data_IF_734223568895
#
_entry.id   IF_734223568895
#
_cell.length_a   1.000
_cell.length_b   1.000
_cell.length_c   1.000
_cell.angle_alpha   90.00
_cell.angle_beta   90.00
_cell.angle_gamma   90.00
#
_symmetry.space_group_name_H-M   'P 1'
#
loop_
_entity.id
_entity.type
_entity.pdbx_description
1 polymer ?
#
# COMPACT_ATOMS: atom_id res chain seq x y z
N UNK A 1 8.41 -22.45 8.95
CA UNK A 1 8.96 -22.40 10.47
C UNK A 1 7.21 -22.58 10.41
N UNK A 2 7.00 -23.72 10.79
CA UNK A 2 4.92 -23.98 11.35
C UNK A 2 5.04 -24.07 12.56
N UNK A 3 4.76 -22.75 13.22
CA UNK A 3 4.15 -22.28 15.12
C UNK A 3 3.09 -21.56 14.73
N UNK A 4 1.92 -22.03 13.76
CA UNK A 4 0.75 -21.36 13.47
C UNK A 4 0.15 -21.83 14.56
N UNK A 5 0.06 -22.68 15.05
CA UNK A 5 -0.54 -23.84 16.46
C UNK A 5 -0.25 -22.54 17.60
N UNK A 6 0.74 -22.12 17.51
CA UNK A 6 0.91 -21.46 18.91
C UNK A 6 -0.04 -20.38 18.99
N UNK A 7 -0.41 -19.48 18.02
CA UNK A 7 -1.19 -18.02 17.90
C UNK A 7 -2.65 -18.56 17.32
N UNK A 8 -3.11 -19.63 17.35
CA UNK A 8 -4.53 -20.18 17.22
C UNK A 8 -5.28 -19.97 18.40
N UNK A 9 -6.41 -19.37 18.72
CA UNK A 9 -7.14 -19.87 20.25
C UNK A 9 -7.40 -21.63 20.42
N UNK A 10 -7.27 -21.83 21.90
CA UNK A 10 -7.27 -23.26 22.02
C UNK A 10 -8.26 -23.49 22.27
N UNK A 11 -8.88 -24.52 21.55
CA UNK A 11 -10.23 -25.62 21.53
C UNK A 11 -10.07 -26.23 23.12
N UNK A 12 -11.91 -26.16 23.81
CA UNK A 12 -11.75 -26.48 25.17
C UNK A 12 -11.40 -28.04 24.67
N UNK A 13 -10.34 -28.80 25.69
CA UNK A 13 -9.68 -29.93 25.41
C UNK A 13 -8.88 -30.26 24.80
N UNK A 14 -8.50 -29.15 24.16
CA UNK A 14 -7.04 -30.14 23.30
C UNK A 14 -5.19 -29.92 24.37
N UNK A 15 -4.44 -30.70 23.77
CA UNK A 15 -3.22 -30.83 24.57
C UNK A 15 -2.39 -29.53 24.80
N UNK A 16 -2.08 -29.03 25.93
CA UNK A 16 -1.37 -27.78 25.83
C UNK A 16 -0.12 -27.75 25.38
N UNK A 17 0.34 -26.53 24.74
CA UNK A 17 1.36 -26.25 23.91
C UNK A 17 2.77 -26.22 24.78
N UNK A 18 3.78 -26.95 23.79
CA UNK A 18 5.26 -27.08 25.04
C UNK A 18 5.84 -25.43 25.30
N UNK A 19 5.75 -25.21 26.71
CA UNK A 19 6.40 -24.47 26.39
C UNK A 19 7.19 -23.41 25.49
N UNK A 20 8.48 -24.01 25.35
CA UNK A 20 9.37 -24.36 24.45
C UNK A 20 9.21 -23.62 23.14
N UNK A 21 7.96 -23.98 21.99
CA UNK A 21 7.18 -23.80 21.47
C UNK A 21 6.67 -22.50 21.05
N UNK A 22 5.89 -21.97 22.43
CA UNK A 22 5.16 -20.65 22.74
C UNK A 22 6.95 -19.44 22.43
N UNK A 23 7.63 -19.92 23.42
CA UNK A 23 9.11 -19.14 23.26
C UNK A 23 9.39 -18.88 22.09
N UNK A 24 9.59 -20.07 21.45
CA UNK A 24 10.27 -19.77 19.69
C UNK A 24 9.48 -19.06 18.75
N UNK A 25 8.22 -19.23 19.11
CA UNK A 25 7.31 -18.33 18.40
C UNK A 25 7.19 -16.61 18.60
N UNK A 26 7.50 -16.57 20.05
CA UNK A 26 7.83 -15.15 20.44
C UNK A 26 8.96 -14.71 20.03
N UNK A 27 9.69 -15.30 20.24
CA UNK A 27 11.48 -14.51 19.83
C UNK A 27 11.33 -14.34 18.25
N UNK A 28 11.03 -15.36 17.02
CA UNK A 28 10.38 -15.44 15.99
C UNK A 28 9.63 -13.65 15.61
N UNK A 29 8.54 -13.19 16.35
CA UNK A 29 7.72 -12.51 15.96
C UNK A 29 8.79 -11.35 16.20
N UNK A 30 9.10 -11.22 17.50
CA UNK A 30 10.10 -10.23 18.55
C UNK A 30 10.93 -9.56 16.92
N UNK A 31 11.88 -10.67 16.41
CA UNK A 31 13.13 -10.67 15.21
C UNK A 31 12.61 -9.86 13.97
N UNK A 32 10.68 -9.87 13.76
CA UNK A 32 10.31 -9.66 12.60
C UNK A 32 9.78 -8.56 12.45
N UNK A 33 9.42 -7.90 13.72
CA UNK A 33 7.94 -6.66 13.60
C UNK A 33 9.39 -5.59 14.10
N UNK A 34 8.63 -4.12 13.71
CA UNK A 34 9.08 -3.09 14.08
C UNK A 34 10.10 -2.64 14.68
N UNK A 35 11.14 -1.99 15.29
CA UNK A 35 11.98 -1.83 16.68
C UNK A 35 10.72 -1.02 17.55
N UNK A 36 10.34 -0.33 17.27
CA UNK A 36 9.01 0.58 17.67
C UNK A 36 8.17 -0.27 18.63
N UNK A 37 7.79 -1.22 17.87
CA UNK A 37 6.37 -2.39 17.90
C UNK A 37 6.98 -3.41 18.82
N UNK A 38 7.94 -3.39 18.53
CA UNK A 38 9.16 -4.77 19.90
C UNK A 38 8.91 -3.97 20.89
N UNK A 39 9.23 -2.48 21.34
CA UNK A 39 9.92 -1.86 22.36
C UNK A 39 8.44 -1.56 23.30
N UNK A 40 7.23 -1.65 22.56
CA UNK A 40 5.91 -0.91 22.91
C UNK A 40 5.27 -2.38 23.66
N UNK A 41 5.80 -3.77 23.16
CA UNK A 41 5.39 -4.97 23.31
C UNK A 41 6.43 -5.88 24.19
N UNK A 42 7.05 -4.98 25.00
CA UNK A 42 8.44 -6.31 25.15
C UNK A 42 8.13 -7.16 26.39
N UNK A 43 7.02 -6.67 27.40
CA UNK A 43 6.72 -7.17 28.50
C UNK A 43 5.38 -8.39 27.99
N UNK A 44 4.88 -8.55 26.64
CA UNK A 44 4.07 -9.77 26.22
C UNK A 44 4.76 -11.13 26.08
N UNK A 45 4.58 -11.65 26.80
CA UNK A 45 5.87 -12.89 26.77
C UNK A 45 4.98 -13.99 25.95
N UNK A 46 3.95 -14.16 26.12
CA UNK A 46 2.59 -14.80 25.36
C UNK A 46 2.65 -14.58 23.92
N UNK A 47 2.93 -15.67 22.86
CA UNK A 47 2.71 -15.46 21.28
C UNK A 47 1.61 -15.47 21.50
N UNK A 48 0.34 -15.49 21.29
CA UNK A 48 -0.95 -15.60 21.08
C UNK A 48 -1.79 -14.32 21.56
N UNK A 49 -1.13 -13.73 22.66
CA UNK A 49 -1.18 -12.28 23.00
C UNK A 49 -0.61 -11.93 22.08
N UNK A 50 0.23 -11.68 22.12
CA UNK A 50 1.32 -10.58 21.30
C UNK A 50 0.71 -10.62 19.54
N UNK A 51 0.50 -11.80 19.13
CA UNK A 51 -0.45 -11.71 17.93
C UNK A 51 -1.72 -10.98 17.69
N UNK A 52 -2.47 -11.46 18.99
CA UNK A 52 -4.01 -10.45 18.81
C UNK A 52 -3.68 -9.02 19.59
N UNK A 53 -2.92 -9.01 20.15
CA UNK A 53 -2.64 -7.51 19.86
C UNK A 53 -1.70 -6.83 18.81
N UNK A 54 -1.35 -7.06 17.95
CA UNK A 54 -0.67 -6.88 16.99
C UNK A 54 -1.69 -6.66 15.77
N UNK A 55 -2.65 -7.93 15.84
CA UNK A 55 -3.89 -8.15 14.80
C UNK A 55 -4.85 -7.44 14.73
N UNK A 56 -5.15 -6.98 16.61
CA UNK A 56 -6.35 -5.73 16.81
C UNK A 56 -5.83 -4.11 16.45
N UNK A 57 -4.60 -4.13 16.66
CA UNK A 57 -3.85 -2.44 16.58
C UNK A 57 -3.93 -2.32 14.55
N UNK A 58 -3.59 -3.24 13.69
CA UNK A 58 -3.06 -3.69 12.65
C UNK A 58 -4.86 -3.58 11.66
N UNK A 59 -5.41 -4.28 12.57
CA UNK A 59 -7.16 -4.42 11.94
C UNK A 59 -7.54 -3.18 12.16
N UNK A 60 -7.51 -2.40 13.23
CA UNK A 60 -7.89 -0.79 13.72
C UNK A 60 -7.59 0.16 12.58
N UNK A 61 -6.14 0.28 12.29
CA UNK A 61 -5.41 0.97 11.02
C UNK A 61 -6.21 0.61 10.15
N UNK A 62 -6.28 -0.70 9.60
CA UNK A 62 -7.31 -0.71 8.28
C UNK A 62 -8.14 -0.61 8.26
N UNK A 63 -9.21 -0.42 9.21
CA UNK A 63 -10.41 0.14 9.37
C UNK A 63 -10.34 1.72 8.53
N UNK A 64 -9.59 2.51 9.44
CA UNK A 64 -8.76 3.74 8.96
C UNK A 64 -8.13 4.12 7.84
N UNK A 65 -7.08 3.66 7.41
CA UNK A 65 -6.35 3.45 6.35
C UNK A 65 -6.76 3.29 4.95
N UNK A 66 -7.81 1.86 4.81
CA UNK A 66 -8.17 1.60 3.91
C UNK A 66 -9.65 2.26 3.18
N UNK A 67 -10.40 3.18 3.61
CA UNK A 67 -11.13 3.94 3.24
C UNK A 67 -11.11 5.25 2.76
N UNK A 68 -10.07 6.03 3.38
CA UNK A 68 -9.00 6.71 3.51
C UNK A 68 -8.38 7.01 2.29
N UNK A 69 -7.66 5.46 1.80
CA UNK A 69 -7.02 5.27 0.34
C UNK A 69 -7.78 4.86 -0.93
N UNK A 70 -9.27 5.06 -0.53
CA UNK A 70 -10.46 4.31 -1.75
C UNK A 70 -10.66 5.81 -2.17
N UNK A 71 -10.99 6.77 -0.93
CA UNK A 71 -11.26 8.39 -1.24
C UNK A 71 -10.37 9.10 -1.83
N UNK A 72 -9.21 8.86 -1.35
CA UNK A 72 -7.93 9.42 -2.41
C UNK A 72 -7.76 9.05 -4.13
N UNK A 73 -7.73 7.55 -3.59
CA UNK A 73 -7.67 7.05 -5.47
C UNK A 73 -9.03 7.98 -5.91
N UNK A 74 -10.28 7.86 -5.80
CA UNK A 74 -11.15 8.34 -6.29
C UNK A 74 -10.88 9.89 -6.71
N UNK A 75 -10.25 11.07 -5.51
CA UNK A 75 -10.06 12.28 -5.49
C UNK A 75 -9.06 12.52 -6.32
N UNK A 76 -7.80 11.86 -6.48
CA UNK A 76 -6.63 11.74 -7.53
C UNK A 76 -7.15 12.33 -8.37
N UNK A 77 -6.63 13.68 -9.15
CA UNK A 77 -6.63 14.46 -10.00
C UNK A 77 -5.43 14.90 -10.30
N UNK A 78 -5.00 15.09 -11.88
CA UNK A 78 -3.13 15.08 -12.37
C UNK A 78 -2.97 16.83 -11.91
N UNK A 79 -3.99 17.95 -12.13
CA UNK A 79 -4.44 19.47 -11.78
C UNK A 79 -3.71 19.44 -10.48
N UNK A 80 -4.12 18.80 -9.26
CA UNK A 80 -3.69 19.07 -8.08
C UNK A 80 -2.26 18.84 -7.76
N UNK A 81 -1.18 18.59 -8.54
CA UNK A 81 0.22 18.69 -8.58
C UNK A 81 0.73 19.66 -9.52
N UNK A 82 2.20 19.71 -9.26
CA UNK A 82 2.70 20.78 -9.74
C UNK A 82 3.73 20.16 -10.86
N UNK A 83 4.23 19.09 -10.44
CA UNK A 83 4.77 18.53 -11.53
C UNK A 83 4.41 16.69 -11.19
N UNK A 84 4.79 16.20 -12.98
CA UNK A 84 4.20 14.78 -12.62
C UNK A 84 5.05 13.76 -11.67
N UNK A 85 6.42 14.27 -11.00
CA UNK A 85 7.16 13.72 -10.38
C UNK A 85 6.01 13.62 -8.84
N UNK A 86 5.53 14.25 -8.13
CA UNK A 86 4.52 14.64 -7.10
C UNK A 86 3.35 13.82 -7.18
N UNK A 87 2.69 14.35 -8.23
CA UNK A 87 1.48 13.38 -8.98
C UNK A 87 1.80 11.55 -8.39
N UNK A 88 3.05 11.60 -9.00
CA UNK A 88 3.50 9.61 -9.20
C UNK A 88 3.97 9.68 -7.59
N UNK A 89 4.52 10.14 -6.97
CA UNK A 89 4.80 10.30 -5.39
C UNK A 89 3.61 9.43 -4.78
N UNK A 90 2.51 11.08 -4.81
CA UNK A 90 1.14 10.25 -3.86
C UNK A 90 0.39 9.41 -4.63
N UNK A 91 0.61 8.98 -5.73
CA UNK A 91 -0.01 8.12 -6.44
C UNK A 91 0.17 6.14 -6.01
N UNK A 92 1.72 6.34 -5.80
CA UNK A 92 2.38 5.00 -5.26
C UNK A 92 2.44 5.00 -4.17
N UNK A 93 2.26 5.85 -2.77
CA UNK A 93 2.00 6.19 -1.42
C UNK A 93 0.41 5.72 -1.32
N UNK A 94 -0.65 5.84 -2.32
CA UNK A 94 -1.84 5.43 -2.50
C UNK A 94 -2.33 3.80 -2.53
N UNK A 95 -1.52 3.92 -4.11
CA UNK A 95 -1.32 2.31 -4.41
C UNK A 95 -0.78 1.30 -3.43
N UNK A 96 0.16 1.81 -2.50
CA UNK A 96 0.62 0.99 -1.47
C UNK A 96 -0.18 0.66 -0.18
N UNK A 97 -0.65 1.88 -0.06
CA UNK A 97 -1.64 1.38 1.22
C UNK A 97 -2.89 0.58 0.47
N UNK A 98 -3.07 0.78 -0.51
CA UNK A 98 -4.45 -0.08 -1.02
C UNK A 98 -3.95 -1.75 -0.86
N UNK A 99 -2.65 -1.91 -1.56
CA UNK A 99 -2.17 -3.48 -1.48
C UNK A 99 -1.85 -3.79 -0.39
N UNK A 100 -1.20 -3.12 0.67
CA UNK A 100 -0.80 -3.31 1.83
C UNK A 100 -1.65 -3.77 2.68
N UNK A 101 -3.32 -3.75 2.61
CA UNK A 101 -4.79 -3.84 3.07
C UNK A 101 -5.54 -5.22 2.24
N UNK A 102 -4.69 -5.33 1.19
CA UNK A 102 -5.30 -6.67 0.46
C UNK A 102 -6.00 -6.51 -0.86
N UNK A 103 -6.04 -5.26 -1.17
CA UNK A 103 -6.84 -4.71 -2.16
C UNK A 103 -6.24 -4.80 -3.93
N UNK A 104 -6.42 -5.39 -4.63
CA UNK A 104 -5.70 -6.12 -5.69
C UNK A 104 -5.64 -4.19 -6.77
N UNK A 105 -4.55 -3.69 -6.62
CA UNK A 105 -4.43 -2.53 -7.88
C UNK A 105 -3.55 -3.43 -9.07
N UNK A 106 -3.85 -3.47 -10.40
CA UNK A 106 -3.07 -3.72 -11.02
C UNK A 106 -2.34 -3.21 -11.68
N UNK A 107 -1.22 -3.14 -13.02
CA UNK A 107 -0.54 -2.14 -13.61
C UNK A 107 -1.76 -1.60 -14.64
N UNK A 108 -2.76 -2.32 -15.25
CA UNK A 108 -3.80 -1.27 -16.11
C UNK A 108 -4.30 -0.87 -15.51
N UNK A 109 -5.06 -1.29 -14.09
CA UNK A 109 -5.62 -0.12 -12.77
C UNK A 109 -5.21 0.84 -12.93
N UNK A 110 -3.50 1.18 -12.76
CA UNK A 110 -2.87 2.63 -12.79
C UNK A 110 -2.75 2.84 -13.62
N UNK A 111 -2.29 2.15 -14.81
CA UNK A 111 -2.64 3.52 -16.45
C UNK A 111 -4.17 4.05 -16.70
N UNK A 112 -4.92 3.33 -16.47
CA UNK A 112 -6.30 3.52 -16.70
C UNK A 112 -6.76 4.77 -15.65
N UNK A 113 -6.20 4.59 -14.52
CA UNK A 113 -6.82 5.59 -13.89
C UNK A 113 -5.56 6.68 -13.48
N UNK A 114 -4.61 6.79 -13.77
CA UNK A 114 -3.73 8.15 -14.41
C UNK A 114 -4.08 8.98 -15.81
N UNK A 115 -4.21 7.98 -17.29
CA UNK A 115 -5.49 9.26 -18.11
C UNK A 115 -6.27 9.34 -17.74
N UNK A 116 -7.46 9.09 -16.94
CA UNK A 116 -8.93 9.28 -16.02
C UNK A 116 -8.73 10.62 -15.42
N UNK A 117 -7.25 10.41 -14.77
CA UNK A 117 -6.85 11.90 -14.39
C UNK A 117 -6.59 13.10 -14.89
N UNK A 118 -6.50 13.05 -16.19
CA UNK A 118 -5.93 13.98 -17.15
C UNK A 118 -7.33 15.19 -17.37
N UNK A 119 -6.59 16.15 -17.69
CA UNK A 119 -7.45 17.57 -17.99
C UNK A 119 -8.22 17.19 -19.13
N UNK A 120 -9.14 18.05 -19.73
CA UNK A 120 -9.63 18.27 -20.78
C UNK A 120 -8.67 18.86 -21.83
N UNK A 121 -8.01 20.08 -21.71
CA UNK A 121 -6.64 20.53 -22.48
C UNK A 121 -5.69 19.39 -22.83
N UNK A 122 -5.92 18.40 -21.93
CA UNK A 122 -4.15 17.56 -22.26
C UNK A 122 -4.62 16.25 -22.80
N UNK A 123 -5.93 15.91 -23.55
CA UNK A 123 -7.12 14.93 -24.32
C UNK A 123 -6.01 14.67 -25.50
N UNK A 124 -5.47 15.42 -25.70
CA UNK A 124 -4.53 15.02 -27.34
C UNK A 124 -3.35 14.24 -26.53
N UNK A 125 -2.61 14.58 -25.63
CA UNK A 125 -1.79 13.93 -24.74
C UNK A 125 -2.42 12.26 -24.24
N UNK A 126 -3.35 12.81 -23.68
CA UNK A 126 -4.59 11.20 -22.74
C UNK A 126 -4.67 10.11 -24.05
N UNK A 127 -4.83 11.08 -25.45
CA UNK A 127 -5.13 9.92 -26.43
C UNK A 127 -4.00 9.33 -27.23
N UNK A 128 -2.84 9.98 -26.76
CA UNK A 128 -1.34 9.40 -27.43
C UNK A 128 -1.32 8.37 -26.89
N UNK A 129 -1.19 8.36 -25.44
CA UNK A 129 -1.36 7.57 -24.64
C UNK A 129 -1.84 5.94 -24.25
N UNK A 130 -3.32 6.60 -24.96
CA UNK A 130 -4.03 5.50 -24.70
C UNK A 130 -3.59 4.55 -26.13
N UNK A 131 -3.59 5.41 -27.57
CA UNK A 131 -3.15 4.95 -28.61
C UNK A 131 -1.83 3.76 -28.23
N UNK A 132 -0.50 3.69 -27.65
CA UNK A 132 0.11 3.65 -27.56
C UNK A 132 -0.04 1.83 -26.36
N UNK A 133 -1.19 1.58 -26.11
CA UNK A 133 -1.34 0.72 -25.18
C UNK A 133 -0.38 0.25 -24.22
N UNK A 134 0.13 0.80 -23.43
CA UNK A 134 1.35 0.40 -22.25
C UNK A 134 1.04 -0.67 -21.65
N UNK A 135 1.71 -1.56 -21.38
CA UNK A 135 1.45 -3.00 -20.33
C UNK A 135 1.92 -2.77 -19.06
N UNK A 136 2.63 -1.56 -18.90
CA UNK A 136 3.89 -1.32 -17.58
C UNK A 136 3.58 0.13 -17.47
N UNK A 137 3.08 0.74 -16.00
CA UNK A 137 2.55 1.84 -15.33
C UNK A 137 4.18 3.01 -15.60
N UNK A 138 4.86 1.99 -14.87
CA UNK A 138 6.47 2.76 -15.18
C UNK A 138 6.93 3.35 -17.01
N UNK A 139 6.49 2.63 -18.26
CA UNK A 139 6.46 3.25 -19.06
C UNK A 139 5.86 4.79 -19.39
N UNK A 140 4.44 4.42 -19.08
CA UNK A 140 3.84 5.52 -19.32
C UNK A 140 4.05 6.89 -18.07
N UNK A 141 4.54 6.96 -16.91
CA UNK A 141 5.20 7.98 -16.15
C UNK A 141 6.39 8.32 -16.97
N UNK A 142 7.45 7.48 -17.45
CA UNK A 142 8.60 7.75 -18.39
C UNK A 142 8.18 8.91 -19.01
N UNK A 143 6.64 8.70 -20.24
CA UNK A 143 6.72 9.47 -21.22
C UNK A 143 6.43 11.02 -21.09
N UNK A 144 5.58 10.91 -19.88
CA UNK A 144 5.18 11.91 -19.62
C UNK A 144 5.69 13.06 -18.14
N UNK A 145 7.38 12.13 -17.90
CA UNK A 145 8.00 12.83 -17.50
C UNK A 145 8.79 13.65 -18.47
N UNK A 146 9.34 12.81 -19.34
CA UNK A 146 9.79 13.39 -20.33
C UNK A 146 9.07 14.41 -21.09
N UNK A 147 7.72 14.02 -21.60
CA UNK A 147 7.22 15.51 -22.40
C UNK A 147 7.52 16.79 -20.89
N UNK A 148 6.96 16.87 -20.19
CA UNK A 148 7.27 17.71 -19.21
C UNK A 148 8.90 18.26 -19.18
N UNK A 149 9.56 17.54 -19.16
CA UNK A 149 10.66 18.31 -19.38
C UNK A 149 11.41 18.82 -20.86
N UNK A 150 11.13 18.53 -22.24
CA UNK A 150 11.07 18.62 -22.83
C UNK A 150 10.58 20.29 -23.28
N UNK A 151 9.75 20.68 -22.76
CA UNK A 151 8.96 21.93 -23.37
C UNK A 151 8.96 22.91 -21.74
N UNK A 152 10.05 24.05 -22.26
CA UNK A 152 9.85 24.77 -20.70
C UNK A 152 8.62 25.58 -20.69
N UNK A 153 7.99 25.20 -19.17
CA UNK A 153 6.26 25.14 -18.54
C UNK A 153 6.22 26.95 -19.68
N UNK A 154 4.83 26.70 -19.94
CA UNK A 154 3.78 26.92 -19.55
C UNK A 154 2.75 26.87 -19.25
N UNK A 155 2.19 25.93 -18.89
CA UNK A 155 0.60 25.66 -18.96
C UNK A 155 0.17 24.06 -19.28
N UNK A 156 0.49 22.99 -18.71
CA UNK A 156 -0.56 22.22 -19.07
C UNK A 156 -1.25 21.92 -17.82
N UNK A 157 -1.16 23.49 -17.51
CA UNK A 157 -2.71 23.96 -16.71
C UNK A 157 -2.92 25.30 -17.34
N UNK A 158 -4.01 25.39 -18.15
CA UNK A 158 -5.39 26.31 -18.50
C UNK A 158 -6.62 25.76 -18.95
#
# INVERSE_FOLDING_TARGET
MQLSHTIAPHAVGAAEIPPHEVAKASIFMRLHIHPDLKMEYLEVHDSLALWSTLQECFGKQKAIILPQARRDWGQLRFLDYKIVGEYNTAFHRIVSQLRLYGQRVTESKMIDKTLETFHPPNMVLQQRCRNNKYKKYSKLIQVLLAAAGSQGVPRMIS
#
